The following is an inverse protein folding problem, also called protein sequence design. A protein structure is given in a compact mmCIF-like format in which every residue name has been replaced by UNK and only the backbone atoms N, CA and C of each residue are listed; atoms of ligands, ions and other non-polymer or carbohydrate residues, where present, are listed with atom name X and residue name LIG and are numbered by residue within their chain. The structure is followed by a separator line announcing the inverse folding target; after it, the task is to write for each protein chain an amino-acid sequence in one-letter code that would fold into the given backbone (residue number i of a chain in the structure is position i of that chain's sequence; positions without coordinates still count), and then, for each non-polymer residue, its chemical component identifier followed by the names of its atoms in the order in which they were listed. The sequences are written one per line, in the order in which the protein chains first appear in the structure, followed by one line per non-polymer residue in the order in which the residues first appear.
data_IF_557770868788
#
_entry.id   IF_557770868788
#
_cell.length_a   1.000
_cell.length_b   1.000
_cell.length_c   1.000
_cell.angle_alpha   90.00
_cell.angle_beta   90.00
_cell.angle_gamma   90.00
#
_symmetry.space_group_name_H-M   'P 1'
#
loop_
_entity.id
_entity.type
_entity.pdbx_description
1 polymer ?
#
# COMPACT_ATOMS: atom_id res chain seq x y z
N UNK A 1 -13.70 16.65 34.05
CA UNK A 1 -11.97 16.49 34.14
C UNK A 1 -11.46 14.85 33.95
N UNK A 2 -12.08 13.84 34.50
CA UNK A 2 -11.61 12.65 35.15
C UNK A 2 -11.53 11.67 33.31
N UNK A 3 -12.10 11.93 32.30
CA UNK A 3 -12.21 11.51 31.11
C UNK A 3 -10.97 11.32 29.91
N UNK A 4 -9.68 12.48 30.75
CA UNK A 4 -8.87 12.69 29.81
C UNK A 4 -7.63 11.48 30.89
N UNK A 5 -7.88 10.97 32.07
CA UNK A 5 -6.64 9.94 32.06
C UNK A 5 -7.59 8.11 31.93
N UNK A 6 -8.66 8.04 31.80
CA UNK A 6 -8.97 7.13 31.23
C UNK A 6 -8.80 6.92 29.65
N UNK A 7 -8.77 7.73 28.58
CA UNK A 7 -8.33 7.54 27.64
C UNK A 7 -6.98 7.89 27.00
N UNK A 8 -5.66 8.58 28.06
CA UNK A 8 -4.54 8.07 28.10
C UNK A 8 -3.99 6.91 27.54
N UNK A 9 -4.47 5.38 28.15
CA UNK A 9 -4.07 4.01 27.59
C UNK A 9 -4.21 3.81 26.03
N UNK A 10 -5.32 4.15 25.44
CA UNK A 10 -5.69 4.25 24.05
C UNK A 10 -4.77 5.50 23.17
N UNK A 11 -4.60 6.23 23.61
CA UNK A 11 -3.78 6.90 22.51
C UNK A 11 -2.67 6.53 22.92
N UNK A 12 -1.54 5.77 23.70
CA UNK A 12 -0.67 5.11 23.68
C UNK A 12 -0.35 3.85 22.88
N UNK A 13 -1.82 2.75 23.02
CA UNK A 13 -1.58 2.05 22.13
C UNK A 13 -1.68 2.22 20.76
N UNK A 14 -2.12 3.46 20.40
CA UNK A 14 -3.12 3.56 19.21
C UNK A 14 -1.32 4.36 18.37
N UNK A 15 -0.21 4.91 18.94
CA UNK A 15 0.66 4.93 18.27
C UNK A 15 1.77 3.90 18.15
N UNK A 16 1.55 3.47 19.28
CA UNK A 16 2.69 1.70 18.95
C UNK A 16 2.17 1.36 17.84
N UNK A 17 0.41 1.01 17.68
CA UNK A 17 -0.06 0.16 16.37
C UNK A 17 0.41 0.95 15.11
N UNK A 18 0.51 2.31 15.24
CA UNK A 18 0.50 2.88 13.54
C UNK A 18 2.26 2.52 13.29
N UNK A 19 3.07 2.72 14.64
CA UNK A 19 4.32 2.45 14.28
C UNK A 19 4.91 0.98 13.65
N UNK A 20 4.35 0.01 14.43
CA UNK A 20 4.23 -1.36 14.17
C UNK A 20 3.33 -1.72 12.39
N UNK A 21 2.65 -1.00 11.81
CA UNK A 21 2.05 -0.76 10.86
C UNK A 21 2.98 -0.56 9.62
N UNK A 22 3.58 0.60 10.26
CA UNK A 22 4.67 0.69 9.19
C UNK A 22 6.21 0.03 9.03
N UNK A 23 6.19 -0.47 9.83
CA UNK A 23 7.08 -1.43 9.73
C UNK A 23 7.15 -2.82 9.78
N UNK A 24 5.98 -3.53 9.74
CA UNK A 24 5.30 -4.08 9.08
C UNK A 24 5.19 -4.59 7.61
N UNK A 25 4.77 -3.59 6.56
CA UNK A 25 4.58 -3.17 5.16
C UNK A 25 6.08 -3.38 4.65
N UNK A 26 7.38 -2.73 5.67
CA UNK A 26 8.72 -2.99 5.26
C UNK A 26 9.22 -4.22 5.29
N UNK A 27 8.78 -5.27 5.96
CA UNK A 27 9.58 -6.29 6.67
C UNK A 27 8.62 -7.27 5.63
N UNK A 28 7.46 -7.13 5.08
CA UNK A 28 6.60 -7.59 4.11
C UNK A 28 6.99 -7.94 2.62
N UNK A 29 7.70 -6.14 2.13
CA UNK A 29 8.09 -6.57 1.02
C UNK A 29 9.14 -6.84 1.26
N UNK A 30 10.32 -7.10 1.81
CA UNK A 30 11.53 -7.88 2.03
C UNK A 30 11.03 -9.29 1.63
N UNK A 31 10.15 -9.91 2.82
CA UNK A 31 9.68 -11.31 2.56
C UNK A 31 9.09 -11.49 1.18
N UNK A 32 8.63 -10.96 0.40
CA UNK A 32 8.01 -11.13 -1.14
C UNK A 32 9.23 -10.61 -1.85
N UNK A 33 10.45 -10.53 -1.61
CA UNK A 33 11.23 -10.05 -2.71
C UNK A 33 12.20 -11.31 -2.46
N UNK A 34 12.50 -12.18 -1.08
CA UNK A 34 12.52 -13.05 -1.46
C UNK A 34 12.20 -14.39 -1.64
N UNK A 35 10.85 -14.94 -0.70
CA UNK A 35 9.94 -15.64 -2.10
C UNK A 35 10.00 -15.23 -3.34
N UNK A 36 9.79 -14.45 -4.11
CA UNK A 36 10.02 -14.67 -5.62
C UNK A 36 10.87 -14.58 -6.19
N UNK A 37 12.17 -14.55 -5.38
CA UNK A 37 13.85 -14.80 -5.84
C UNK A 37 14.46 -16.40 -5.70
N UNK A 38 12.64 -17.24 -4.76
CA UNK A 38 13.14 -18.73 -4.75
C UNK A 38 13.76 -19.51 -3.37
N UNK A 39 13.45 -18.05 -2.56
CA UNK A 39 14.29 -18.47 -1.36
C UNK A 39 12.97 -18.76 -0.56
N UNK A 40 12.99 -19.81 0.41
CA UNK A 40 11.96 -20.58 1.15
C UNK A 40 11.47 -19.88 1.99
N UNK A 41 10.17 -20.16 2.56
CA UNK A 41 9.09 -18.84 3.21
C UNK A 41 9.78 -18.86 4.55
N UNK A 42 10.46 -20.24 5.26
CA UNK A 42 10.86 -20.15 6.72
C UNK A 42 12.13 -19.58 6.18
N UNK A 43 13.03 -19.49 5.45
CA UNK A 43 14.58 -18.51 5.56
C UNK A 43 14.07 -17.25 5.42
N UNK A 44 13.06 -17.02 4.83
CA UNK A 44 12.58 -15.34 4.52
C UNK A 44 12.02 -14.83 6.04
N UNK A 45 11.35 -15.70 6.71
CA UNK A 45 11.05 -15.64 8.36
C UNK A 45 12.49 -15.17 8.88
N UNK A 46 13.23 -16.01 9.17
CA UNK A 46 14.68 -15.84 9.67
C UNK A 46 15.12 -14.17 8.75
N UNK A 47 14.99 -14.09 7.83
CA UNK A 47 15.77 -12.84 7.29
C UNK A 47 15.07 -11.41 7.88
N UNK A 48 13.61 -11.37 8.20
CA UNK A 48 13.06 -10.35 8.85
C UNK A 48 12.94 -10.23 10.46
N UNK A 49 13.15 -11.65 11.11
CA UNK A 49 13.50 -11.58 12.75
C UNK A 49 14.04 -10.62 12.81
N UNK A 50 14.83 -9.35 12.26
CA UNK A 50 16.13 -8.50 12.46
C UNK A 50 15.87 -7.39 11.94
N UNK A 51 16.10 -5.77 12.48
CA UNK A 51 15.47 -4.98 11.86
C UNK A 51 14.45 -4.20 11.61
N UNK A 52 13.27 -4.79 11.78
CA UNK A 52 12.11 -4.54 11.78
C UNK A 52 11.05 -4.42 13.48
N UNK A 53 11.91 -3.90 14.30
CA UNK A 53 11.49 -3.34 15.67
C UNK A 53 10.66 -4.06 15.96
N UNK A 54 9.32 -4.20 16.07
CA UNK A 54 8.15 -5.04 17.40
C UNK A 54 7.89 -5.92 16.54
N UNK A 55 7.94 -6.10 14.92
CA UNK A 55 7.39 -7.09 13.94
C UNK A 55 8.72 -8.17 14.07
N UNK A 56 9.89 -7.88 14.38
CA UNK A 56 11.11 -8.89 13.85
C UNK A 56 10.94 -9.61 15.37
N UNK A 57 10.54 -9.28 16.48
CA UNK A 57 10.15 -9.82 17.72
C UNK A 57 9.51 -10.93 17.50
N UNK A 58 8.25 -10.30 17.31
CA UNK A 58 7.33 -11.96 17.14
C UNK A 58 7.09 -12.50 15.74
N UNK A 59 8.25 -12.18 14.53
CA UNK A 59 8.68 -13.74 14.00
C UNK A 59 9.87 -14.22 14.49
N UNK A 60 10.72 -13.52 14.96
CA UNK A 60 11.80 -14.29 15.76
C UNK A 60 11.42 -15.28 16.70
N UNK A 61 9.51 -15.32 17.41
CA UNK A 61 9.13 -16.05 18.17
C UNK A 61 8.66 -17.21 17.22
N UNK A 62 8.22 -16.98 16.44
CA UNK A 62 7.90 -18.05 15.20
C UNK A 62 8.75 -18.70 14.83
N UNK A 63 9.84 -18.07 14.31
CA UNK A 63 11.26 -19.26 13.88
C UNK A 63 11.41 -19.88 15.49
N UNK A 64 11.44 -19.57 16.27
CA UNK A 64 12.10 -20.23 17.18
C UNK A 64 10.96 -21.57 17.89
N UNK A 65 9.99 -21.44 17.51
CA UNK A 65 8.67 -22.77 17.67
C UNK A 65 8.80 -23.58 16.40
N UNK A 66 8.92 -22.88 15.33
CA UNK A 66 9.28 -23.83 14.00
C UNK A 66 10.86 -24.85 14.34
N UNK A 67 11.59 -24.06 14.44
CA UNK A 67 12.89 -24.83 15.09
C UNK A 67 12.91 -25.65 16.34
N UNK A 68 11.98 -25.23 17.04
CA UNK A 68 11.58 -26.20 18.50
C UNK A 68 11.05 -27.79 17.62
N UNK A 69 10.45 -27.66 16.54
CA UNK A 69 9.62 -28.92 16.20
C UNK A 69 8.36 -28.84 15.90
N UNK A 70 7.81 -27.22 16.14
CA UNK A 70 6.14 -26.96 15.72
C UNK A 70 6.21 -27.10 14.44
N UNK A 71 4.93 -27.54 13.79
CA UNK A 71 5.03 -27.23 12.43
C UNK A 71 4.70 -25.66 11.53
N UNK A 72 5.11 -25.61 10.53
CA UNK A 72 5.25 -23.80 10.47
C UNK A 72 3.51 -23.20 10.43
N UNK A 73 2.83 -24.15 9.95
CA UNK A 73 0.83 -23.48 10.29
C UNK A 73 0.79 -23.41 11.76
N UNK A 74 1.12 -24.20 12.24
CA UNK A 74 0.50 -24.49 14.19
C UNK A 74 1.27 -23.30 14.65
N UNK A 75 2.63 -22.97 14.14
CA UNK A 75 3.06 -22.03 14.61
C UNK A 75 3.01 -20.40 14.33
N UNK A 76 2.39 -20.44 13.58
CA UNK A 76 1.88 -18.99 12.48
C UNK A 76 0.30 -19.30 13.45
N UNK A 77 -0.47 -19.85 13.84
CA UNK A 77 -1.90 -20.02 14.00
C UNK A 77 -1.69 -19.51 15.56
N UNK A 78 -0.72 -19.82 16.07
CA UNK A 78 -0.19 -19.56 17.53
C UNK A 78 -0.13 -18.58 17.93
N UNK A 79 0.89 -17.61 17.17
CA UNK A 79 1.34 -16.07 16.55
C UNK A 79 -0.04 -15.32 16.66
N UNK A 80 -1.04 -15.66 15.96
CA UNK A 80 -1.96 -15.17 15.25
C UNK A 80 -2.93 -14.98 16.78
N UNK A 81 -2.86 -15.92 17.62
CA UNK A 81 -3.67 -16.01 19.11
C UNK A 81 -3.03 -15.10 19.78
N UNK A 82 -1.65 -15.35 20.06
CA UNK A 82 -0.74 -14.38 21.07
C UNK A 82 -0.85 -12.88 20.74
N UNK A 83 -0.64 -12.22 19.53
CA UNK A 83 -0.48 -10.92 18.87
C UNK A 83 -2.03 -10.39 18.94
N UNK A 84 -1.88 -9.14 19.91
CA UNK A 84 -3.62 -8.06 20.24
C UNK A 84 -3.51 -7.30 18.76
N UNK A 85 -2.67 -7.19 17.88
CA UNK A 85 -2.65 -6.72 16.16
C UNK A 85 -3.32 -6.72 15.42
N UNK A 86 -4.63 -6.41 15.02
CA UNK A 86 -5.58 -7.00 14.16
C UNK A 86 -4.47 -6.87 12.48
N UNK A 87 -4.19 -5.94 12.15
CA UNK A 87 -3.48 -6.21 11.18
C UNK A 87 -2.60 -7.08 10.97
N UNK A 88 -1.68 -7.76 11.43
CA UNK A 88 -0.49 -8.52 12.04
C UNK A 88 -1.22 -10.13 11.97
N UNK A 89 -2.25 -10.61 12.94
CA UNK A 89 -2.97 -11.41 12.72
C UNK A 89 -3.76 -11.59 11.34
N UNK A 90 -4.47 -11.14 10.57
CA UNK A 90 -4.85 -11.43 9.10
C UNK A 90 -3.60 -11.81 8.65
N UNK A 91 -2.32 -11.30 8.25
CA UNK A 91 -1.80 -11.42 7.29
C UNK A 91 -0.89 -12.62 7.94
N UNK A 92 -0.49 -13.26 9.21
CA UNK A 92 -0.44 -14.35 9.63
C UNK A 92 -1.38 -15.36 9.36
N UNK A 93 -2.33 -15.21 9.04
CA UNK A 93 -3.36 -16.33 9.19
C UNK A 93 -3.75 -16.62 7.62
N UNK A 94 -3.53 -15.58 6.76
CA UNK A 94 -3.01 -15.79 5.60
C UNK A 94 -2.06 -16.28 4.85
N UNK A 95 -0.94 -16.34 5.40
CA UNK A 95 0.02 -17.24 5.05
C UNK A 95 -0.36 -18.61 5.81
N UNK A 96 -0.59 -18.82 6.68
CA UNK A 96 -0.99 -19.96 7.51
C UNK A 96 -1.96 -20.95 6.70
N UNK A 97 -2.75 -20.37 5.90
CA UNK A 97 -3.83 -20.75 4.95
C UNK A 97 -3.13 -21.09 3.40
N UNK A 98 -2.24 -20.27 2.92
CA UNK A 98 -1.93 -20.75 1.53
C UNK A 98 -1.06 -21.92 1.94
N UNK A 99 -0.21 -21.69 3.14
CA UNK A 99 0.48 -22.77 3.30
C UNK A 99 -0.04 -24.03 2.92
N UNK A 100 -1.30 -24.45 4.37
CA UNK A 100 -2.14 -25.61 4.61
C UNK A 100 -2.90 -25.48 3.18
N UNK A 101 -3.13 -24.51 2.31
CA UNK A 101 -3.85 -24.96 0.88
C UNK A 101 -2.35 -25.79 -0.11
N UNK A 102 -1.51 -25.56 0.01
CA UNK A 102 -0.58 -25.51 -0.97
C UNK A 102 -0.27 -25.07 -2.39
N UNK A 103 -1.27 -23.51 -1.73
CA UNK A 103 -1.26 -22.05 -3.04
C UNK A 103 -0.02 -21.45 -2.99
N UNK A 104 0.02 -20.57 -4.13
CA UNK A 104 1.62 -20.30 -4.20
C UNK A 104 1.70 -19.14 -3.24
N UNK A 105 2.67 -18.88 -2.22
CA UNK A 105 2.85 -18.00 -1.55
C UNK A 105 3.62 -16.65 -1.78
N UNK A 106 4.08 -16.69 -2.88
CA UNK A 106 4.65 -15.56 -3.62
C UNK A 106 3.28 -14.51 -3.82
N UNK A 107 2.15 -15.05 -4.62
CA UNK A 107 0.73 -14.63 -4.84
C UNK A 107 0.16 -13.95 -3.27
N UNK A 108 0.23 -14.88 -2.78
CA UNK A 108 -0.29 -14.48 -1.27
C UNK A 108 0.13 -13.38 -0.92
N UNK A 109 1.49 -13.23 -0.48
CA UNK A 109 2.49 -11.86 -0.31
C UNK A 109 1.91 -10.92 -0.98
N UNK A 110 2.10 -11.13 -2.05
CA UNK A 110 2.13 -10.03 -3.12
C UNK A 110 0.55 -9.41 -2.65
N UNK A 111 -0.76 -9.96 -2.97
CA UNK A 111 -1.92 -9.55 -2.01
C UNK A 111 -1.68 -8.88 -1.07
N UNK A 112 -1.29 -9.11 0.38
CA UNK A 112 -0.39 -8.95 1.18
C UNK A 112 -0.16 -7.41 1.48
N UNK A 113 1.00 -7.30 0.78
CA UNK A 113 1.45 -6.28 0.39
C UNK A 113 0.49 -4.84 -0.35
N UNK A 114 -0.19 -5.30 -1.58
CA UNK A 114 -1.04 -4.64 -1.74
C UNK A 114 -1.91 -4.03 -1.33
N UNK A 115 -2.69 -4.71 -0.41
CA UNK A 115 -3.83 -4.51 0.32
C UNK A 115 -3.18 -3.34 1.52
N UNK A 116 -1.68 -3.70 2.56
CA UNK A 116 -1.32 -2.98 3.34
C UNK A 116 -0.89 -2.15 2.75
N UNK A 117 -0.45 -1.59 1.45
CA UNK A 117 -0.31 -0.57 0.70
C UNK A 117 -1.75 0.51 0.21
N UNK A 118 -2.53 0.01 0.12
CA UNK A 118 -3.56 -0.03 0.17
C UNK A 118 -3.95 1.30 1.16
N UNK A 119 -3.74 0.34 2.38
CA UNK A 119 -4.09 0.97 3.40
C UNK A 119 -3.29 2.69 3.86
N UNK A 120 -1.94 2.02 3.75
CA UNK A 120 -1.22 3.51 3.84
C UNK A 120 -1.30 4.14 3.04
N UNK A 121 -1.65 4.49 2.22
CA UNK A 121 -2.14 5.29 1.42
C UNK A 121 -3.43 6.07 1.67
N UNK A 122 -4.38 5.11 1.84
CA UNK A 122 -5.56 5.87 1.92
C UNK A 122 -5.08 6.85 3.79
N UNK A 123 -4.83 6.49 4.67
CA UNK A 123 -4.31 6.58 6.09
C UNK A 123 -3.21 8.10 5.40
N UNK A 124 -2.39 8.08 4.55
CA UNK A 124 -1.74 9.24 4.39
C UNK A 124 -2.68 10.27 3.06
N UNK A 125 -3.25 9.89 2.85
CA UNK A 125 -4.39 10.97 1.60
C UNK A 125 -5.19 11.89 2.57
N UNK A 126 -6.11 10.84 3.74
CA UNK A 126 -6.37 11.37 4.95
C UNK A 126 -5.76 12.49 5.44
N UNK A 127 -4.50 12.28 5.46
CA UNK A 127 -3.77 13.26 6.27
C UNK A 127 -3.30 14.15 5.98
N UNK A 128 -3.09 14.58 4.77
CA UNK A 128 -3.24 15.54 3.86
C UNK A 128 -4.29 16.31 3.41
N UNK A 129 -4.47 17.78 3.26
CA UNK A 129 -5.47 18.36 3.04
C UNK A 129 -5.24 17.72 1.61
N UNK A 130 -6.71 17.59 0.73
CA UNK A 130 -6.46 17.76 -0.99
C UNK A 130 -5.46 18.94 -1.28
N UNK A 131 -4.20 18.45 -1.36
CA UNK A 131 -3.23 19.70 -2.32
C UNK A 131 -4.13 20.19 -3.72
N UNK A 132 -4.57 21.28 -3.50
CA UNK A 132 -5.23 21.84 -5.05
C UNK A 132 -4.14 21.82 -5.96
N UNK A 133 -4.45 21.35 -6.85
CA UNK A 133 -3.76 20.77 -8.10
C UNK A 133 -3.15 22.33 -8.57
N UNK A 134 -2.80 23.25 -8.38
CA UNK A 134 -2.88 25.08 -7.92
C UNK A 134 -1.21 24.87 -7.86
N UNK A 135 -0.61 24.09 -6.76
CA UNK A 135 0.61 23.78 -6.77
C UNK A 135 1.86 23.10 -7.61
N UNK A 136 1.28 22.01 -8.05
CA UNK A 136 2.58 20.93 -9.20
C UNK A 136 3.05 21.87 -10.11
N UNK A 137 2.68 23.01 -10.63
CA UNK A 137 2.47 23.66 -12.12
C UNK A 137 3.34 24.79 -11.21
N UNK A 138 4.68 24.56 -11.67
CA UNK A 138 5.79 26.19 -11.06
C UNK A 138 5.55 27.04 -11.91
N UNK A 139 4.68 27.58 -11.61
CA UNK A 139 4.14 28.87 -12.43
C UNK A 139 4.74 29.85 -11.73
N UNK A 140 5.47 31.01 -12.37
CA UNK A 140 6.50 32.21 -12.43
C UNK A 140 4.80 33.42 -11.87
N UNK A 141 4.76 33.51 -10.09
CA UNK A 141 3.52 34.83 -10.25
C UNK A 141 4.44 35.85 -11.03
N UNK A 142 3.48 36.39 -12.24
CA UNK A 142 3.24 37.33 -12.66
C UNK A 142 2.54 37.26 -14.09
N UNK A 143 1.48 38.75 -13.65
CA UNK A 143 0.33 38.93 -14.24
C UNK A 143 -0.82 38.53 -14.51
N UNK A 144 -2.02 38.82 -14.00
CA UNK A 144 -3.31 39.22 -13.99
C UNK A 144 -3.65 39.78 -15.25
N UNK A 145 -4.00 39.89 -16.83
CA UNK A 145 -5.01 40.74 -17.29
C UNK A 145 -5.86 40.41 -17.68
N UNK A 146 -6.85 40.98 -16.37
CA UNK A 146 -7.98 41.98 -16.43
C UNK A 146 -8.63 41.86 -17.78
N UNK A 147 -10.18 41.21 -17.28
CA UNK A 147 -11.32 41.31 -18.28
C UNK A 147 -11.29 41.51 -19.38
N UNK A 148 -11.67 41.12 -20.92
CA UNK A 148 -12.62 41.58 -21.71
C UNK A 148 -13.38 40.25 -22.49
N UNK A 149 -14.52 40.28 -21.65
CA UNK A 149 -15.43 40.17 -22.19
C UNK A 149 -15.87 39.74 -24.09
N UNK A 150 -16.32 37.81 -23.88
CA UNK A 150 -17.59 37.49 -24.78
C UNK A 150 -17.34 38.10 -26.44
N UNK A 151 -17.09 37.54 -27.11
CA UNK A 151 -18.16 37.40 -28.18
C UNK A 151 -18.20 36.22 -28.95
N UNK A 152 -19.09 35.34 -29.11
CA UNK A 152 -19.01 35.12 -30.84
C UNK A 152 -19.01 33.48 -31.60
N UNK A 153 -19.60 32.67 -31.49
CA UNK A 153 -20.02 32.08 -32.59
C UNK A 153 -18.77 31.20 -33.55
N UNK A 154 -19.00 30.38 -34.06
CA UNK A 154 -19.67 29.74 -35.39
C UNK A 154 -19.27 28.37 -35.51
N UNK A 155 -19.92 27.62 -36.04
CA UNK A 155 -20.31 26.40 -36.85
C UNK A 155 -19.71 26.42 -38.26
N UNK A 156 -18.71 25.43 -38.70
CA UNK A 156 -18.18 25.25 -40.11
C UNK A 156 -18.03 23.53 -39.97
N UNK A 157 -19.10 22.79 -39.88
CA UNK A 157 -18.79 22.02 -41.69
C UNK A 157 -18.27 20.41 -41.12
N UNK A 158 -18.15 19.48 -41.35
CA UNK A 158 -18.03 18.25 -41.18
C UNK A 158 -18.08 18.37 -42.68
N UNK A 159 -17.33 18.40 -43.93
CA UNK A 159 -17.22 17.88 -45.15
C UNK A 159 -15.80 17.08 -45.15
N UNK A 160 -16.03 15.43 -45.54
CA UNK A 160 -15.30 14.67 -45.21
C UNK A 160 -14.29 14.46 -46.84
N UNK A 161 -12.78 14.03 -46.44
CA UNK A 161 -12.52 13.60 -47.66
C UNK A 161 -11.33 12.96 -47.04
N UNK A 162 -10.92 11.28 -47.54
CA UNK A 162 -9.92 10.42 -47.90
C UNK A 162 -8.57 9.89 -46.94
N UNK A 163 -8.46 8.62 -46.75
CA UNK A 163 -7.33 8.02 -46.98
C UNK A 163 -6.01 8.80 -47.01
N UNK A 164 -4.85 8.35 -46.52
CA UNK A 164 -3.55 7.67 -46.42
C UNK A 164 -2.58 7.43 -44.78
N UNK A 165 -2.17 6.67 -45.13
CA UNK A 165 -1.17 6.19 -44.28
C UNK A 165 -0.42 6.98 -43.45
N UNK A 166 -0.05 7.17 -41.93
CA UNK A 166 1.41 7.34 -42.28
C UNK A 166 1.44 6.60 -40.97
N UNK A 167 3.19 5.55 -40.70
CA UNK A 167 3.01 4.65 -39.88
C UNK A 167 4.54 5.74 -38.98
N UNK A 168 4.34 5.98 -37.55
CA UNK A 168 5.57 6.19 -37.02
C UNK A 168 5.52 5.79 -35.73
N UNK A 169 6.51 5.29 -34.94
CA UNK A 169 6.54 5.14 -33.58
C UNK A 169 6.53 6.34 -32.46
N UNK A 170 6.09 6.27 -31.21
CA UNK A 170 6.87 6.81 -30.32
C UNK A 170 5.46 7.10 -28.71
N UNK A 171 5.77 6.40 -28.00
CA UNK A 171 4.87 6.76 -26.92
C UNK A 171 3.63 6.77 -26.76
N UNK A 172 3.36 5.17 -26.15
CA UNK A 172 1.80 5.00 -25.53
C UNK A 172 1.45 6.30 -24.17
N UNK A 173 0.55 6.69 -24.88
CA UNK A 173 0.12 7.89 -23.60
C UNK A 173 0.11 7.22 -21.91
N UNK A 174 0.58 7.93 -21.18
CA UNK A 174 0.56 8.24 -20.08
C UNK A 174 -0.46 8.91 -18.96
N UNK A 175 -0.89 10.00 -20.11
CA UNK A 175 -1.56 11.21 -19.78
C UNK A 175 -3.35 11.44 -20.05
N UNK A 176 -3.78 10.29 -20.26
CA UNK A 176 -4.96 10.18 -20.97
C UNK A 176 -6.05 9.64 -19.96
N UNK A 177 -5.73 9.99 -18.35
CA UNK A 177 -7.34 10.00 -17.94
C UNK A 177 -8.28 10.94 -17.66
N UNK A 178 -9.33 10.97 -18.26
CA UNK A 178 -10.37 12.37 -18.14
C UNK A 178 -10.95 12.02 -16.56
N UNK A 179 -10.54 13.11 -15.87
CA UNK A 179 -10.88 13.09 -14.40
C UNK A 179 -12.66 13.68 -15.20
N UNK A 180 -13.69 12.51 -14.55
CA UNK A 180 -15.07 12.67 -14.48
C UNK A 180 -15.34 13.58 -13.26
N UNK A 181 -15.94 14.48 -13.57
CA UNK A 181 -16.51 15.60 -13.17
C UNK A 181 -17.78 15.60 -12.53
N UNK A 182 -17.50 14.68 -11.37
CA UNK A 182 -18.94 14.82 -10.63
C UNK A 182 -19.63 15.45 -10.30
N UNK A 183 -20.89 15.48 -10.99
CA UNK A 183 -21.75 16.92 -9.92
C UNK A 183 -22.47 17.16 -8.75
#
# INVERSE_FOLDING_TARGET
MYTYLLNYPSLIASRNVRTLEKDMLSAMQHMLIEVKSGVPLFNSMVGISEGYGNISREFRKITKEINAGVKETDALDEATQRNPFVHFRRVLWQIANALRSGSDVASTLQSIVENLSKEQIIAAELALPARPCAEISGAPWQRTPRFHRLHRSSRRTWRGLGSAADSEHGRNSADDLPCEQGT
#
